data_IF_437804733764
#
_entry.id   IF_437804733764
#
_cell.length_a   1.000
_cell.length_b   1.000
_cell.length_c   1.000
_cell.angle_alpha   90.00
_cell.angle_beta   90.00
_cell.angle_gamma   90.00
#
_symmetry.space_group_name_H-M   'P 1'
#
loop_
_entity.id
_entity.type
_entity.pdbx_description
1 polymer ?
#
# COMPACT_ATOMS: atom_id res chain seq x y z
N UNK A 1 18.41 2.40 -20.37
CA UNK A 1 18.48 1.01 -19.17
C UNK A 1 17.50 1.96 -18.42
N UNK A 2 15.97 1.33 -18.26
CA UNK A 2 15.21 1.96 -17.14
C UNK A 2 15.47 1.68 -15.74
N UNK A 3 15.79 2.83 -14.82
CA UNK A 3 15.87 3.30 -13.43
C UNK A 3 14.95 2.05 -12.87
N UNK A 4 15.54 0.73 -12.23
CA UNK A 4 14.92 -0.20 -11.07
C UNK A 4 14.97 0.44 -10.17
N UNK A 5 13.69 1.46 -9.67
CA UNK A 5 13.82 1.88 -8.94
C UNK A 5 14.28 1.47 -7.43
N UNK A 6 15.29 1.01 -7.20
CA UNK A 6 15.51 0.33 -5.66
C UNK A 6 15.10 1.13 -4.42
N UNK A 7 14.11 0.30 -3.79
CA UNK A 7 13.68 0.80 -2.14
C UNK A 7 15.02 0.63 -1.82
N UNK A 8 15.41 1.84 -0.93
CA UNK A 8 16.87 1.85 0.09
C UNK A 8 15.61 2.27 1.16
N UNK A 9 15.95 1.61 2.17
CA UNK A 9 15.77 1.66 3.55
C UNK A 9 17.03 2.39 4.35
N UNK A 10 17.48 3.18 4.01
CA UNK A 10 18.81 3.33 4.39
C UNK A 10 20.37 2.87 4.83
N UNK A 11 20.81 3.42 6.39
CA UNK A 11 22.28 2.39 6.18
C UNK A 11 22.55 2.60 7.51
N UNK A 12 23.46 1.59 8.53
CA UNK A 12 23.35 1.87 9.35
C UNK A 12 22.56 2.40 11.09
N UNK A 13 22.98 3.98 10.63
CA UNK A 13 21.84 5.00 11.76
C UNK A 13 20.84 6.20 10.74
N UNK A 14 20.98 5.38 9.61
CA UNK A 14 20.61 6.23 8.77
C UNK A 14 18.99 5.46 8.12
N UNK A 15 17.99 5.82 8.60
CA UNK A 15 17.05 5.66 7.78
C UNK A 15 16.22 6.36 7.26
N UNK A 16 15.67 5.55 5.90
CA UNK A 16 14.80 6.38 4.81
C UNK A 16 13.12 5.88 4.93
N UNK A 17 12.32 7.04 4.89
CA UNK A 17 10.52 6.49 5.53
C UNK A 17 9.99 7.00 4.20
N UNK A 18 9.05 6.37 3.80
CA UNK A 18 7.72 7.08 2.90
C UNK A 18 8.87 7.20 1.36
N UNK A 19 7.63 7.77 0.70
CA UNK A 19 8.79 8.38 -0.72
C UNK A 19 10.00 8.23 -0.72
N UNK A 20 10.86 8.83 -0.17
CA UNK A 20 12.40 9.30 0.28
C UNK A 20 12.68 7.49 0.33
N UNK A 21 12.33 6.48 0.97
CA UNK A 21 12.90 5.29 0.59
C UNK A 21 12.41 4.52 -0.51
N UNK A 22 11.90 4.93 -1.46
CA UNK A 22 11.42 4.34 -2.90
C UNK A 22 9.99 3.94 -2.90
N UNK A 23 9.41 3.68 -1.61
CA UNK A 23 8.02 3.36 -1.18
C UNK A 23 6.83 4.08 -1.77
N UNK A 24 6.78 3.93 -3.79
CA UNK A 24 6.44 4.84 -4.36
C UNK A 24 5.26 3.69 -4.95
N UNK A 25 3.61 3.58 -4.88
CA UNK A 25 2.86 2.90 -5.31
C UNK A 25 1.74 3.96 -6.31
N UNK A 26 2.17 4.54 -7.35
CA UNK A 26 1.52 4.95 -8.41
C UNK A 26 0.16 4.60 -8.36
N UNK A 27 -0.13 3.16 -8.47
CA UNK A 27 -1.57 2.59 -8.84
C UNK A 27 -2.74 2.75 -8.14
N UNK A 28 -2.44 2.71 -6.48
CA UNK A 28 -3.57 2.69 -5.73
C UNK A 28 -3.91 3.57 -4.62
N UNK A 29 -2.91 4.59 -4.86
CA UNK A 29 -2.88 5.88 -3.99
C UNK A 29 -2.92 5.44 -2.11
N UNK A 30 -2.38 4.15 -2.22
CA UNK A 30 -1.50 3.75 -0.71
C UNK A 30 -0.35 4.67 -0.66
N UNK A 31 0.36 5.87 -1.18
CA UNK A 31 1.67 6.20 -0.61
C UNK A 31 1.50 6.95 0.33
N UNK A 32 0.39 7.58 0.44
CA UNK A 32 0.11 8.52 2.39
C UNK A 32 0.02 7.14 3.32
N UNK A 33 -0.65 5.94 3.56
CA UNK A 33 -0.48 4.95 4.10
C UNK A 33 0.89 4.05 4.29
N UNK A 34 1.77 4.02 2.99
CA UNK A 34 3.11 3.54 3.23
C UNK A 34 3.86 4.20 4.21
N UNK A 35 4.17 5.47 3.45
CA UNK A 35 4.90 6.56 4.31
C UNK A 35 4.30 6.48 5.82
N UNK A 36 3.07 6.64 6.16
CA UNK A 36 2.93 6.55 7.51
C UNK A 36 3.07 5.69 8.17
N UNK A 37 2.83 4.40 7.69
CA UNK A 37 3.42 2.76 8.16
C UNK A 37 4.41 2.44 8.24
N UNK A 38 5.65 3.21 7.15
CA UNK A 38 7.14 3.19 7.06
C UNK A 38 7.63 3.96 8.49
N UNK A 39 7.02 5.11 9.10
CA UNK A 39 7.28 6.16 9.77
C UNK A 39 7.28 5.08 11.00
N UNK A 40 5.84 4.75 11.27
CA UNK A 40 5.59 3.96 12.64
C UNK A 40 6.62 2.52 12.66
N UNK A 41 7.12 2.16 11.51
CA UNK A 41 8.07 0.89 11.66
C UNK A 41 9.72 1.14 12.28
N UNK A 42 9.58 2.39 11.88
CA UNK A 42 11.06 3.24 11.67
C UNK A 42 11.11 3.53 13.48
N UNK A 43 10.27 4.24 13.78
CA UNK A 43 9.98 4.36 15.58
C UNK A 43 9.89 2.94 15.90
N UNK A 44 9.64 1.92 15.67
CA UNK A 44 9.14 0.39 16.11
C UNK A 44 10.29 0.45 16.88
N UNK A 45 11.52 0.30 14.98
CA UNK A 45 12.91 -0.26 15.03
C UNK A 45 13.97 0.51 16.13
N UNK A 46 13.95 1.71 16.02
CA UNK A 46 14.77 2.46 17.35
C UNK A 46 14.37 2.11 18.68
N UNK A 47 13.32 1.61 19.30
CA UNK A 47 12.77 1.36 20.49
C UNK A 47 13.65 -0.33 20.37
N UNK A 48 13.62 -1.25 19.03
CA UNK A 48 13.83 -2.95 19.46
C UNK A 48 15.48 -2.63 19.17
N UNK A 49 16.33 -1.89 18.66
CA UNK A 49 17.79 -1.71 18.20
C UNK A 49 17.96 -0.91 19.35
N UNK A 50 17.86 -0.16 20.36
CA UNK A 50 18.18 0.26 21.85
C UNK A 50 18.24 -0.83 22.61
N UNK A 51 17.14 -2.05 22.98
CA UNK A 51 16.67 -2.69 23.79
C UNK A 51 18.07 -3.86 23.44
N UNK A 52 18.06 -3.89 22.30
CA UNK A 52 18.91 -5.22 21.68
C UNK A 52 20.23 -4.81 21.64
N UNK A 53 20.71 -3.63 21.09
CA UNK A 53 22.55 -3.18 20.79
C UNK A 53 22.37 -4.00 19.90
N UNK A 54 21.24 -3.97 18.85
CA UNK A 54 21.42 -4.52 17.57
C UNK A 54 21.56 -3.22 16.34
N UNK A 55 22.53 -3.45 15.15
CA UNK A 55 21.89 -2.21 14.59
C UNK A 55 19.98 -1.71 14.14
N UNK A 56 20.03 -0.78 13.90
CA UNK A 56 18.53 0.00 13.87
C UNK A 56 18.58 -0.80 12.45
N UNK A 57 19.33 -0.56 11.11
CA UNK A 57 18.81 -1.31 10.27
C UNK A 57 18.60 -2.59 10.35
N UNK A 58 18.86 -3.40 10.47
CA UNK A 58 18.74 -4.70 10.60
C UNK A 58 16.96 -4.50 11.35
N UNK A 59 16.81 -3.89 12.80
CA UNK A 59 15.75 -4.50 13.54
C UNK A 59 14.62 -3.77 12.44
N UNK A 60 14.44 -2.39 11.45
CA UNK A 60 13.98 -1.69 10.83
C UNK A 60 14.18 -2.61 9.24
N UNK A 61 14.87 -3.03 8.53
CA UNK A 61 14.59 -4.40 7.40
C UNK A 61 13.71 -5.32 7.75
N UNK A 62 13.65 -6.05 9.29
CA UNK A 62 13.19 -6.85 9.30
C UNK A 62 11.75 -6.39 9.39
N UNK A 63 11.37 -5.56 10.29
CA UNK A 63 9.40 -4.89 10.42
C UNK A 63 9.51 -4.29 8.65
N UNK A 64 9.94 -4.05 7.87
CA UNK A 64 9.74 -3.31 7.00
C UNK A 64 9.64 -4.40 5.85
N UNK A 65 10.10 -5.89 6.19
CA UNK A 65 10.30 -6.82 4.89
C UNK A 65 8.66 -7.34 4.19
N UNK A 66 7.35 -6.92 4.55
CA UNK A 66 6.32 -7.30 4.27
C UNK A 66 6.17 -6.17 3.45
N UNK A 67 6.15 -4.89 3.72
CA UNK A 67 5.99 -3.57 2.69
C UNK A 67 6.77 -3.76 1.95
N UNK A 68 7.92 -3.64 2.03
CA UNK A 68 8.79 -3.60 0.43
C UNK A 68 8.53 -4.73 -0.39
N UNK A 69 7.93 -5.93 -0.13
CA UNK A 69 7.41 -6.93 -0.75
C UNK A 69 5.85 -6.77 -1.26
N UNK A 70 5.17 -6.53 -1.13
CA UNK A 70 4.24 -5.57 -1.23
C UNK A 70 4.47 -4.27 -2.42
N UNK A 71 5.19 -3.38 -1.75
CA UNK A 71 5.68 -2.30 -2.65
C UNK A 71 6.40 -3.06 -4.26
N UNK A 72 6.85 -3.53 -4.41
CA UNK A 72 7.83 -4.48 -5.14
C UNK A 72 6.74 -5.27 -6.32
N UNK A 73 5.74 -5.98 -5.22
CA UNK A 73 4.73 -6.69 -6.58
C UNK A 73 3.43 -5.96 -6.91
N UNK A 74 3.48 -4.75 -6.08
CA UNK A 74 2.37 -3.29 -6.78
C UNK A 74 3.52 -2.86 -7.83
N UNK A 75 4.74 -2.56 -8.05
CA UNK A 75 5.61 -1.91 -8.40
C UNK A 75 5.45 -2.94 -9.79
N UNK A 76 5.67 -3.98 -10.00
CA UNK A 76 5.79 -5.44 -10.64
C UNK A 76 4.39 -5.21 -11.39
N UNK A 77 3.26 -5.80 -10.58
CA UNK A 77 2.19 -5.37 -11.48
C UNK A 77 1.25 -4.05 -11.81
N UNK A 78 2.42 -3.07 -11.72
CA UNK A 78 2.32 -1.55 -11.83
C UNK A 78 2.49 -1.51 -13.29
N UNK A 79 3.45 -2.62 -13.91
CA UNK A 79 3.28 -2.70 -15.69
C UNK A 79 1.82 -2.69 -16.11
N UNK A 80 0.46 -2.29 -15.28
CA UNK A 80 -0.31 -1.79 -16.32
C UNK A 80 0.45 -0.15 -16.60
N UNK A 81 1.13 -0.13 -17.51
CA UNK A 81 1.56 0.91 -18.34
C UNK A 81 0.31 1.22 -19.03
N UNK A 82 -0.70 2.23 -18.52
CA UNK A 82 -1.44 2.88 -19.27
C UNK A 82 -0.97 3.89 -20.09
N UNK A 83 -0.79 3.31 -21.01
CA UNK A 83 0.00 3.98 -22.12
C UNK A 83 -1.18 5.20 -22.72
N UNK A 84 -2.49 5.04 -22.20
CA UNK A 84 -2.56 6.53 -22.37
C UNK A 84 -4.03 6.66 -21.51
N UNK A 85 -4.50 8.04 -21.13
CA UNK A 85 -5.18 8.40 -20.67
C UNK A 85 -6.90 7.68 -20.77
N UNK A 86 -7.07 7.10 -21.81
CA UNK A 86 -8.37 6.39 -21.96
C UNK A 86 -8.04 4.98 -21.53
N UNK A 87 -7.08 4.40 -21.36
CA UNK A 87 -6.86 2.92 -20.53
C UNK A 87 -7.01 3.35 -19.16
N UNK A 88 -6.52 4.66 -18.95
CA UNK A 88 -6.48 4.91 -17.13
C UNK A 88 -8.32 5.13 -16.72
N UNK A 89 -9.16 5.71 -18.10
CA UNK A 89 -10.60 5.79 -17.77
C UNK A 89 -11.07 4.22 -17.62
N UNK A 90 -11.05 3.54 -18.61
CA UNK A 90 -11.41 2.20 -18.94
C UNK A 90 -11.61 1.76 -17.77
N UNK A 91 -10.24 1.69 -16.89
CA UNK A 91 -10.31 0.71 -15.83
C UNK A 91 -11.17 1.56 -14.31
N UNK A 92 -10.69 2.99 -14.29
CA UNK A 92 -11.74 3.29 -13.92
C UNK A 92 -13.21 3.04 -13.45
N UNK A 93 -13.62 3.38 -14.75
CA UNK A 93 -15.14 2.82 -15.52
C UNK A 93 -15.77 1.95 -14.87
N UNK A 94 -14.39 0.68 -15.57
CA UNK A 94 -14.50 -0.71 -15.01
C UNK A 94 -14.53 -1.08 -13.44
N UNK A 95 -14.07 -0.26 -12.60
CA UNK A 95 -14.22 -0.37 -11.23
C UNK A 95 -15.21 0.01 -10.29
N UNK A 96 -15.62 1.57 -10.89
CA UNK A 96 -16.97 2.33 -10.29
C UNK A 96 -18.04 1.68 -10.64
N UNK A 97 -18.59 0.78 -11.99
CA UNK A 97 -19.09 0.14 -12.19
C UNK A 97 -19.57 -0.81 -11.34
N UNK A 98 -18.39 -1.80 -11.32
CA UNK A 98 -18.42 -2.93 -9.88
C UNK A 98 -18.39 -2.80 -8.29
N UNK A 99 -18.60 -1.35 -8.44
CA UNK A 99 -18.40 -0.46 -7.08
C UNK A 99 -20.11 -0.60 -7.17
N UNK A 100 -20.88 0.32 -8.36
CA UNK A 100 -22.42 0.71 -7.97
C UNK A 100 -22.76 -0.17 -8.24
N UNK A 101 -22.51 -1.52 -9.21
CA UNK A 101 -23.08 -3.06 -9.27
C UNK A 101 -23.36 -3.46 -8.15
N UNK A 102 -22.65 -3.96 -7.08
CA UNK A 102 -22.20 -4.49 -5.48
C UNK A 102 -23.46 -3.58 -5.07
N UNK A 103 -23.30 -2.51 -4.69
CA UNK A 103 -24.09 -1.45 -3.91
C UNK A 103 -25.67 -1.32 -4.10
N UNK A 104 -26.01 -1.55 -5.76
CA UNK A 104 -27.16 -2.03 -6.11
C UNK A 104 -27.59 -3.69 -5.60
N UNK A 105 -27.02 -4.29 -5.63
CA UNK A 105 -27.04 -5.86 -4.71
C UNK A 105 -26.90 -5.96 -3.47
N UNK A 106 -26.23 -5.75 -2.74
CA UNK A 106 -26.27 -5.32 -1.45
C UNK A 106 -27.82 -4.77 -0.97
N UNK A 107 -28.16 -3.84 -1.59
CA UNK A 107 -29.32 -2.83 -1.59
C UNK A 107 -30.50 -3.93 -1.43
N UNK A 108 -30.24 -4.65 -2.54
CA UNK A 108 -31.52 -5.52 -2.81
C UNK A 108 -31.57 -6.91 -1.92
N UNK A 109 -30.19 -7.37 -1.63
CA UNK A 109 -29.89 -8.26 -0.39
C UNK A 109 -30.49 -7.94 1.03
N UNK A 110 -30.53 -6.57 1.37
CA UNK A 110 -30.71 -5.72 2.95
C UNK A 110 -31.89 -5.94 2.83
N UNK A 111 -32.96 -5.40 1.84
CA UNK A 111 -34.16 -5.34 1.35
C UNK A 111 -34.81 -6.81 2.12
N UNK A 112 -33.97 -7.75 1.48
CA UNK A 112 -34.83 -9.09 2.26
C UNK A 112 -34.26 -9.74 3.69
N UNK A 113 -33.22 -8.95 3.90
CA UNK A 113 -32.18 -9.08 5.42
C UNK A 113 -32.98 -8.30 6.46
N UNK A 114 -33.77 -9.13 7.80
CA UNK A 114 -33.66 -8.58 9.14
C UNK A 114 -32.81 -7.09 9.65
N UNK A 115 -33.51 -6.05 10.08
CA UNK A 115 -33.09 -4.85 10.88
C UNK A 115 -31.41 -4.86 11.08
N UNK A 116 -31.06 -6.78 11.98
CA UNK A 116 -30.19 -6.62 12.56
C UNK A 116 -28.63 -7.34 11.81
N UNK A 117 -29.26 -8.10 10.39
CA UNK A 117 -28.28 -8.73 9.27
C UNK A 117 -28.17 -7.62 8.28
N UNK A 118 -28.41 -6.39 8.05
CA UNK A 118 -28.12 -5.20 7.02
C UNK A 118 -26.49 -4.79 7.16
N UNK A 119 -26.17 -5.38 6.21
CA UNK A 119 -24.46 -4.75 5.70
C UNK A 119 -24.82 -3.30 5.13
N UNK A 120 -23.93 -2.97 6.14
CA UNK A 120 -24.12 -1.28 5.70
C UNK A 120 -22.38 -1.11 4.46
N UNK A 121 -23.26 -0.36 3.63
CA UNK A 121 -22.12 0.38 2.39
C UNK A 121 -21.52 1.00 2.89
N UNK A 122 -20.67 0.64 2.41
CA UNK A 122 -19.30 1.62 2.53
C UNK A 122 -19.42 3.36 1.87
#
# INVERSE_FOLDING_TARGET
>A
MADEERIWLGERNLLMVGDAAGLIDITRGVGMDSAALSGRLAAKAIGIAERTGKPVIEAYAREMKHLVRQTKRNQQAGVLSFDSNEDLQAYLDGSLLKMGLNLILQRFLNRLRSPERQVMLP
#
